data_IF_930823573339
#
_entry.id   IF_930823573339
#
_cell.length_a   1.000
_cell.length_b   1.000
_cell.length_c   1.000
_cell.angle_alpha   90.00
_cell.angle_beta   90.00
_cell.angle_gamma   90.00
#
_symmetry.space_group_name_H-M   'P 1'
#
loop_
_entity.id
_entity.type
_entity.pdbx_description
1 polymer ?
#
# COMPACT_ATOMS: atom_id res chain seq x y z
N UNK A 1 22.26 -13.77 -0.78
CA UNK A 1 21.73 -12.57 -1.78
C UNK A 1 20.41 -11.74 -1.46
N UNK A 2 20.55 -10.53 -0.84
CA UNK A 2 19.46 -9.93 -0.34
C UNK A 2 18.10 -10.05 -1.10
N UNK A 3 17.12 -10.96 -0.54
CA UNK A 3 15.50 -11.11 -1.84
C UNK A 3 14.81 -9.46 -1.66
N UNK A 4 15.19 -8.70 -1.18
CA UNK A 4 14.60 -6.98 -0.89
C UNK A 4 15.24 -6.44 -1.85
N UNK A 5 14.41 -5.66 -2.38
CA UNK A 5 14.62 -4.47 -3.10
C UNK A 5 14.36 -3.38 -1.67
N UNK A 6 15.23 -2.14 -2.13
CA UNK A 6 14.47 -1.04 -0.73
C UNK A 6 13.81 0.44 -1.61
N UNK A 7 12.54 0.49 -1.56
CA UNK A 7 11.99 1.80 -1.72
C UNK A 7 12.23 2.73 -0.87
N UNK A 8 12.32 3.74 -1.23
CA UNK A 8 12.83 4.93 -0.54
C UNK A 8 11.67 6.16 -0.24
N UNK A 9 11.28 6.72 0.32
CA UNK A 9 10.07 7.88 0.16
C UNK A 9 10.69 9.25 1.09
N UNK A 10 10.72 10.18 0.39
CA UNK A 10 10.37 11.79 1.02
C UNK A 10 10.05 11.96 1.90
N UNK A 11 10.34 12.68 3.32
CA UNK A 11 8.55 12.45 4.22
C UNK A 11 8.78 14.03 4.22
N UNK A 12 8.99 14.83 3.25
CA UNK A 12 8.99 16.32 3.06
C UNK A 12 7.76 17.00 3.45
N UNK A 13 6.33 16.46 3.23
CA UNK A 13 5.16 16.71 4.17
C UNK A 13 5.23 16.80 5.69
N UNK A 14 5.75 15.76 6.31
CA UNK A 14 5.57 15.84 7.51
C UNK A 14 6.25 16.78 8.63
N UNK A 15 5.29 16.97 9.26
CA UNK A 15 5.85 18.03 10.03
C UNK A 15 6.81 17.83 11.13
N UNK A 16 8.00 18.71 10.53
CA UNK A 16 9.75 18.48 12.11
C UNK A 16 9.40 19.18 13.01
N UNK A 17 9.45 18.26 14.54
CA UNK A 17 9.40 19.32 15.66
C UNK A 17 10.85 19.80 15.33
N UNK A 18 11.05 20.65 16.43
CA UNK A 18 11.92 21.60 17.18
C UNK A 18 13.58 20.55 16.96
N UNK A 19 13.12 19.51 17.81
CA UNK A 19 13.96 18.20 17.55
C UNK A 19 14.20 17.21 16.67
N UNK A 20 12.95 16.93 16.23
CA UNK A 20 13.06 16.19 15.72
C UNK A 20 12.40 16.28 14.32
N UNK A 21 13.71 16.05 12.91
CA UNK A 21 13.13 15.78 11.56
C UNK A 21 13.34 14.77 10.65
N UNK A 22 12.15 14.12 10.56
CA UNK A 22 11.73 13.20 9.66
C UNK A 22 12.29 13.26 8.09
N UNK A 23 13.28 12.30 7.85
CA UNK A 23 13.70 12.62 6.48
C UNK A 23 13.36 11.99 5.45
N UNK A 24 13.10 10.47 5.26
CA UNK A 24 12.05 9.60 4.10
C UNK A 24 12.27 8.48 4.95
N UNK A 25 11.42 7.57 4.64
CA UNK A 25 10.95 6.16 4.95
C UNK A 25 11.70 5.15 3.97
N UNK A 26 12.03 4.32 4.40
CA UNK A 26 12.44 3.10 3.64
C UNK A 26 12.13 1.70 3.45
N UNK A 27 11.50 1.58 3.27
CA UNK A 27 10.57 0.31 2.49
C UNK A 27 11.15 -1.19 1.90
N UNK A 28 11.10 -1.96 2.50
CA UNK A 28 11.96 -3.60 1.60
C UNK A 28 10.69 -4.05 0.78
N UNK A 29 10.73 -4.61 0.04
CA UNK A 29 10.07 -4.73 -1.27
C UNK A 29 10.36 -6.46 -1.33
N UNK A 30 10.00 -7.46 -1.26
CA UNK A 30 9.87 -8.67 -1.64
C UNK A 30 10.07 -8.93 -3.06
N UNK A 31 11.07 -9.30 -3.61
CA UNK A 31 10.85 -9.89 -5.02
C UNK A 31 9.40 -10.54 -5.51
N UNK A 32 8.69 -9.69 -5.92
CA UNK A 32 7.21 -10.76 -6.38
C UNK A 32 6.17 -10.70 -4.86
N UNK A 33 6.38 -9.96 -3.85
CA UNK A 33 5.18 -10.09 -2.81
C UNK A 33 5.07 -8.52 -2.24
N UNK A 34 5.42 -7.69 -2.71
CA UNK A 34 4.81 -6.48 -2.74
C UNK A 34 5.86 -5.81 -1.36
N UNK A 35 5.15 -4.43 -0.74
CA UNK A 35 5.83 -3.92 0.58
C UNK A 35 6.03 -4.64 1.60
N UNK A 36 6.94 -5.17 2.42
CA UNK A 36 6.35 -5.20 3.92
C UNK A 36 5.06 -4.22 4.53
N UNK A 37 4.93 -4.60 5.41
CA UNK A 37 4.00 -3.96 6.54
C UNK A 37 5.07 -3.21 7.28
N UNK A 38 6.41 -3.31 7.37
CA UNK A 38 7.29 -2.67 8.10
C UNK A 38 7.92 -1.93 7.18
N UNK A 39 8.58 -0.90 7.81
CA UNK A 39 9.42 0.03 7.11
C UNK A 39 10.36 0.44 8.26
N UNK A 40 11.53 1.87 7.77
CA UNK A 40 12.25 1.89 8.35
C UNK A 40 12.05 3.53 8.06
N UNK A 41 11.83 4.80 9.25
CA UNK A 41 12.24 5.54 9.31
C UNK A 41 13.30 6.59 9.73
N UNK A 42 13.75 7.26 8.29
CA UNK A 42 15.32 8.05 8.60
C UNK A 42 15.00 9.60 9.43
N UNK A 43 15.78 10.17 9.78
CA UNK A 43 15.06 11.16 11.04
C UNK A 43 16.44 11.76 11.53
N UNK A 44 16.73 12.94 11.65
CA UNK A 44 17.42 13.63 12.75
C UNK A 44 16.98 14.17 13.97
N UNK A 45 17.72 14.32 14.85
CA UNK A 45 17.58 13.99 16.28
C UNK A 45 18.26 15.28 16.82
N UNK A 46 17.86 16.59 16.95
CA UNK A 46 18.36 18.32 17.43
C UNK A 46 19.57 18.39 16.74
N UNK A 47 18.87 18.33 15.55
CA UNK A 47 19.84 18.70 14.68
C UNK A 47 21.78 18.02 14.31
N UNK A 48 21.69 17.32 15.07
CA UNK A 48 22.39 15.96 15.16
C UNK A 48 22.11 15.22 13.66
N UNK A 49 23.00 14.95 13.02
CA UNK A 49 23.00 13.28 11.85
C UNK A 49 23.06 11.61 12.76
N UNK A 50 21.97 11.66 13.42
CA UNK A 50 21.57 10.53 14.06
C UNK A 50 21.41 9.44 12.71
N UNK A 51 22.07 9.47 11.39
CA UNK A 51 22.40 8.77 11.14
C UNK A 51 22.22 7.38 11.75
N UNK A 52 21.68 7.11 12.72
CA UNK A 52 21.64 5.21 13.17
C UNK A 52 21.38 4.67 11.78
N UNK A 53 22.36 3.78 11.50
CA UNK A 53 22.60 3.17 10.40
C UNK A 53 21.16 2.12 9.89
N UNK A 54 20.26 2.34 10.65
CA UNK A 54 19.24 1.34 11.32
C UNK A 54 17.89 2.25 10.98
N UNK A 55 17.77 3.00 11.63
CA UNK A 55 16.45 4.14 11.06
C UNK A 55 15.78 3.47 12.43
N UNK A 56 14.37 4.63 12.67
CA UNK A 56 13.46 4.07 13.36
C UNK A 56 12.36 2.70 12.69
N UNK A 57 11.95 1.85 13.39
CA UNK A 57 11.24 0.47 12.85
C UNK A 57 9.79 1.01 12.71
N UNK A 58 8.92 1.24 12.09
CA UNK A 58 7.45 1.13 11.91
C UNK A 58 6.65 0.16 11.19
N UNK A 59 5.46 0.03 12.12
CA UNK A 59 4.68 -0.68 11.32
C UNK A 59 3.73 -0.15 10.78
N UNK A 60 3.82 -0.31 9.34
CA UNK A 60 2.55 1.07 8.09
C UNK A 60 1.42 0.41 8.72
N UNK A 61 0.64 -0.94 8.44
CA UNK A 61 -0.14 -1.58 8.69
C UNK A 61 -1.09 -0.87 9.92
N UNK A 62 -0.24 -0.91 11.32
CA UNK A 62 -0.91 -0.21 12.31
C UNK A 62 -0.75 1.25 13.13
N UNK A 63 0.05 2.25 11.93
CA UNK A 63 1.04 3.40 12.51
C UNK A 63 1.37 3.46 13.27
N UNK A 64 2.26 3.07 14.19
CA UNK A 64 3.06 3.16 15.20
C UNK A 64 4.75 2.76 15.07
N UNK A 65 5.52 3.20 15.89
CA UNK A 65 6.87 2.84 16.13
C UNK A 65 6.65 1.48 16.48
N UNK A 66 7.82 1.02 16.26
CA UNK A 66 7.97 -0.60 16.67
C UNK A 66 9.26 -0.56 18.07
N UNK A 67 9.75 0.65 17.83
CA UNK A 67 11.19 0.72 19.04
C UNK A 67 10.53 2.28 19.49
N UNK A 68 10.76 2.19 20.74
CA UNK A 68 11.18 3.63 20.98
C UNK A 68 12.71 3.75 21.54
N UNK A 69 13.16 4.88 21.28
CA UNK A 69 15.05 5.35 21.96
C UNK A 69 15.21 5.20 23.25
N UNK A 70 16.56 4.04 23.12
CA UNK A 70 16.79 4.59 24.67
C UNK A 70 16.95 5.77 25.61
N UNK A 71 16.87 5.93 26.87
CA UNK A 71 16.92 7.18 27.45
C UNK A 71 18.09 7.68 27.30
N UNK A 72 19.45 7.32 27.67
CA UNK A 72 20.96 8.00 27.00
C UNK A 72 20.37 8.54 25.63
N UNK A 73 20.04 7.94 24.78
CA UNK A 73 19.92 8.77 23.18
C UNK A 73 18.83 9.77 23.34
N UNK A 74 17.84 10.13 24.28
CA UNK A 74 17.07 11.28 24.60
C UNK A 74 17.29 12.54 24.56
N UNK A 75 19.04 12.52 24.68
CA UNK A 75 19.40 13.94 24.69
C UNK A 75 18.65 15.01 25.26
N UNK A 76 18.25 14.75 26.75
CA UNK A 76 16.99 15.52 27.49
C UNK A 76 15.90 15.77 27.18
N UNK A 77 15.44 15.17 26.44
CA UNK A 77 13.67 14.99 25.09
C UNK A 77 13.46 13.90 26.56
N UNK A 78 11.82 14.71 27.42
CA UNK A 78 11.35 13.46 28.37
C UNK A 78 11.03 12.02 27.33
N UNK A 79 10.74 10.43 27.52
CA UNK A 79 9.87 9.56 27.12
C UNK A 79 8.61 9.90 26.46
N UNK A 80 7.63 10.68 27.12
CA UNK A 80 6.45 11.01 27.30
C UNK A 80 6.20 12.06 26.01
N UNK A 81 7.51 13.25 25.54
CA UNK A 81 7.35 14.18 24.65
C UNK A 81 7.82 13.01 23.45
N UNK A 82 8.63 12.54 22.89
CA UNK A 82 8.91 11.96 22.17
C UNK A 82 8.20 10.88 21.45
N UNK A 83 7.60 9.82 22.10
CA UNK A 83 6.29 9.32 22.12
C UNK A 83 5.28 9.62 21.71
N UNK A 84 5.09 10.94 22.03
CA UNK A 84 3.74 11.74 21.53
C UNK A 84 4.14 12.13 20.33
N UNK A 85 5.66 13.19 20.17
CA UNK A 85 5.55 13.72 18.28
C UNK A 85 5.95 12.46 17.67
N UNK A 86 6.46 10.96 18.05
CA UNK A 86 6.23 9.62 17.04
C UNK A 86 4.98 8.99 16.52
N UNK A 87 4.11 9.22 17.64
CA UNK A 87 2.73 8.78 17.22
C UNK A 87 2.21 10.33 16.41
N UNK A 88 2.39 11.11 15.98
CA UNK A 88 1.60 12.23 15.78
C UNK A 88 2.43 11.79 14.19
N UNK A 89 3.44 11.54 14.27
CA UNK A 89 4.19 11.61 12.88
C UNK A 89 3.62 10.40 12.29
N UNK A 90 3.69 8.85 13.05
CA UNK A 90 3.51 8.02 12.57
C UNK A 90 2.34 7.86 11.19
N UNK A 91 1.10 8.78 11.54
CA UNK A 91 -0.14 9.16 10.91
C UNK A 91 0.05 9.77 9.74
N UNK A 92 1.18 10.68 10.23
CA UNK A 92 1.00 11.42 8.52
C UNK A 92 2.31 10.53 7.58
N UNK A 93 3.29 10.07 8.55
CA UNK A 93 4.16 9.31 7.80
C UNK A 93 3.09 7.85 6.95
N UNK A 94 2.21 7.02 7.67
CA UNK A 94 1.77 6.26 7.16
C UNK A 94 0.81 6.95 5.73
N UNK A 95 0.29 7.86 6.00
CA UNK A 95 -0.39 8.65 5.03
C UNK A 95 0.27 8.77 3.88
N UNK A 96 2.25 9.56 3.61
CA UNK A 96 2.67 9.43 2.64
C UNK A 96 3.25 7.97 2.37
N UNK A 97 3.73 7.17 3.02
CA UNK A 97 3.83 5.84 2.57
C UNK A 97 2.90 5.40 1.57
N UNK A 98 1.28 5.27 1.91
CA UNK A 98 0.24 4.85 1.38
C UNK A 98 0.05 5.75 0.03
N UNK A 99 -0.13 7.01 0.31
CA UNK A 99 -0.53 7.58 -1.09
C UNK A 99 0.39 7.81 -2.11
N UNK A 100 1.96 7.30 -2.02
CA UNK A 100 2.82 7.10 -2.90
C UNK A 100 2.79 5.27 -3.32
N UNK A 101 1.37 4.38 -2.42
CA UNK A 101 0.98 3.38 -2.69
C UNK A 101 -0.16 3.44 -3.22
N UNK A 102 -0.54 4.26 -4.02
CA UNK A 102 -1.78 4.69 -4.69
C UNK A 102 -2.51 2.96 -5.95
N UNK A 103 -3.08 2.37 -5.25
CA UNK A 103 -3.72 1.10 -5.79
C UNK A 103 -4.41 1.35 -7.32
N UNK A 104 -4.81 2.34 -7.43
CA UNK A 104 -5.61 2.91 -8.13
C UNK A 104 -4.61 3.04 -9.40
N UNK A 105 -3.70 3.76 -8.95
CA UNK A 105 -2.21 3.96 -10.03
C UNK A 105 -1.07 2.90 -10.45
N UNK A 106 -1.04 1.73 -9.57
CA UNK A 106 -0.29 0.52 -9.72
C UNK A 106 -1.17 -0.25 -10.59
N UNK A 107 -2.84 -0.29 -10.28
CA UNK A 107 -3.47 -1.07 -11.54
C UNK A 107 -3.97 -0.40 -12.99
N UNK A 108 -3.46 0.97 -12.61
CA UNK A 108 -3.52 1.64 -13.88
C UNK A 108 -2.20 1.21 -15.30
N UNK A 109 -1.11 1.14 -14.37
CA UNK A 109 0.20 0.94 -14.55
C UNK A 109 0.25 -0.47 -15.11
N UNK A 110 -0.50 -1.79 -14.29
CA UNK A 110 -0.62 -2.94 -14.64
C UNK A 110 -1.42 -2.99 -16.39
N UNK A 111 -2.63 -2.67 -16.11
CA UNK A 111 -3.45 -2.42 -17.31
C UNK A 111 -3.05 -1.81 -18.82
N UNK A 112 -1.74 -0.80 -18.50
CA UNK A 112 -0.60 -0.81 -19.76
C UNK A 112 -1.10 -2.39 -20.61
N UNK A 113 -0.59 -3.19 -20.02
CA UNK A 113 -0.81 -4.19 -20.61
C UNK A 113 -1.76 -5.52 -21.51
N UNK A 114 -2.55 -4.39 -21.05
CA UNK A 114 -4.06 -4.81 -21.52
C UNK A 114 -4.99 -3.77 -22.85
N UNK A 115 -4.34 -3.80 -23.99
CA UNK A 115 -5.53 -2.74 -24.81
C UNK A 115 -6.71 -2.38 -24.57
N UNK A 116 -7.61 -3.48 -24.14
CA UNK A 116 -8.71 -3.43 -24.37
C UNK A 116 -9.64 -3.13 -22.47
N UNK A 117 -8.45 -2.87 -21.78
CA UNK A 117 -9.05 -2.62 -20.82
C UNK A 117 -8.76 -1.11 -19.84
N UNK A 118 -9.88 -0.52 -18.77
CA UNK A 118 -9.81 0.72 -18.22
C UNK A 118 -10.12 0.29 -17.18
N UNK A 119 -9.16 1.37 -16.40
CA UNK A 119 -9.44 1.73 -15.03
C UNK A 119 -11.01 2.61 -14.85
N UNK A 120 -11.95 2.01 -14.01
CA UNK A 120 -13.21 2.78 -13.94
C UNK A 120 -13.26 3.78 -12.58
N UNK A 121 -12.79 5.21 -12.79
CA UNK A 121 -12.80 5.72 -11.33
C UNK A 121 -14.14 5.97 -10.73
N UNK A 122 -15.30 5.99 -12.00
CA UNK A 122 -16.46 6.28 -11.00
C UNK A 122 -17.29 5.62 -10.61
N UNK A 123 -16.61 4.08 -10.98
CA UNK A 123 -17.34 3.06 -10.04
C UNK A 123 -16.77 2.57 -8.79
N UNK A 124 -15.28 2.78 -9.08
CA UNK A 124 -14.12 2.58 -7.79
C UNK A 124 -14.42 3.32 -7.09
N UNK A 125 -14.03 2.40 -6.00
CA UNK A 125 -13.93 3.12 -3.91
C UNK A 125 -12.78 3.12 -3.35
N UNK A 126 -11.64 3.49 -4.06
CA UNK A 126 -10.34 3.33 -3.63
C UNK A 126 -10.27 3.08 -1.99
N UNK A 127 -9.17 2.20 -1.80
CA UNK A 127 -8.40 1.66 -2.48
C UNK A 127 -9.10 0.30 -1.99
N UNK A 128 -10.72 0.12 -1.62
CA UNK A 128 -10.97 -1.42 -0.84
C UNK A 128 -11.68 -1.99 -2.31
N UNK A 129 -12.31 -1.05 -3.46
CA UNK A 129 -12.69 -1.18 -4.55
C UNK A 129 -12.09 -1.06 -6.10
N UNK A 130 -11.79 -1.71 -6.50
CA UNK A 130 -10.83 -1.03 -7.83
C UNK A 130 -11.41 -1.93 -8.76
N UNK A 131 -12.60 -0.92 -10.08
CA UNK A 131 -12.99 -1.34 -10.95
C UNK A 131 -12.63 -1.21 -12.35
N UNK A 132 -12.70 -2.38 -13.34
CA UNK A 132 -12.29 -2.23 -14.82
C UNK A 132 -12.78 -2.59 -15.41
N UNK A 133 -13.04 -1.78 -16.84
CA UNK A 133 -14.52 -1.90 -17.79
C UNK A 133 -13.20 -2.45 -19.08
N UNK A 134 -14.07 -3.34 -19.89
CA UNK A 134 -13.83 -3.60 -21.33
C UNK A 134 -14.04 -2.25 -22.03
N UNK A 135 -13.02 -1.90 -22.99
CA UNK A 135 -13.38 -0.76 -23.61
C UNK A 135 -13.57 -1.04 -24.91
N UNK A 136 -13.09 -2.27 -25.38
CA UNK A 136 -13.58 -3.32 -26.64
C UNK A 136 -13.78 -4.59 -26.56
N UNK A 137 -15.20 -4.37 -26.97
CA UNK A 137 -15.78 -5.87 -27.22
C UNK A 137 -15.23 -6.72 -27.61
N UNK A 138 -14.95 -6.44 -28.84
CA UNK A 138 -14.23 -7.40 -29.81
C UNK A 138 -12.74 -7.92 -29.58
N UNK A 139 -12.20 -7.40 -28.89
CA UNK A 139 -10.89 -7.49 -27.82
C UNK A 139 -10.68 -9.60 -28.13
N UNK A 140 -9.45 -9.98 -28.29
CA UNK A 140 -9.53 -11.08 -27.90
C UNK A 140 -8.65 -11.28 -26.32
N UNK A 141 -9.82 -12.00 -25.57
CA UNK A 141 -9.42 -11.44 -23.95
C UNK A 141 -10.29 -13.10 -23.40
N UNK A 142 -9.61 -12.99 -22.20
CA UNK A 142 -9.53 -14.52 -21.66
C UNK A 142 -9.54 -13.77 -19.87
N UNK A 143 -10.49 -14.72 -19.25
CA UNK A 143 -10.57 -14.60 -17.58
C UNK A 143 -9.27 -14.66 -17.19
N UNK A 144 -8.32 -15.36 -17.74
CA UNK A 144 -6.95 -16.01 -16.76
C UNK A 144 -6.38 -14.13 -16.82
N UNK A 145 -6.28 -13.30 -17.48
CA UNK A 145 -6.27 -11.97 -17.44
C UNK A 145 -6.66 -10.82 -16.47
N UNK A 146 -8.12 -11.83 -16.10
CA UNK A 146 -8.21 -11.10 -14.83
C UNK A 146 -7.28 -11.12 -13.22
N UNK A 147 -7.22 -12.64 -13.60
CA UNK A 147 -6.32 -13.32 -12.66
C UNK A 147 -5.22 -12.74 -12.52
N UNK A 148 -4.42 -12.92 -13.62
CA UNK A 148 -2.82 -12.26 -13.33
C UNK A 148 -3.19 -10.84 -13.26
N UNK A 149 -4.05 -10.08 -13.52
CA UNK A 149 -4.14 -9.02 -13.42
C UNK A 149 -4.34 -8.71 -11.47
N UNK A 150 -4.94 -9.36 -10.87
CA UNK A 150 -5.39 -9.51 -9.74
C UNK A 150 -3.97 -9.95 -9.02
N UNK A 151 -3.09 -11.31 -9.47
CA UNK A 151 -2.37 -11.23 -8.96
C UNK A 151 -1.04 -9.84 -9.00
N UNK A 152 -0.85 -9.96 -10.54
CA UNK A 152 0.33 -8.75 -10.10
C UNK A 152 -0.09 -7.72 -9.06
N UNK A 153 -1.57 -7.39 -9.18
CA UNK A 153 -1.81 -6.35 -8.17
C UNK A 153 -1.30 -6.77 -6.54
N UNK A 154 -1.75 -7.66 -6.31
CA UNK A 154 -1.56 -8.29 -4.94
C UNK A 154 -0.26 -8.33 -4.57
N UNK A 155 0.68 -8.89 -5.43
CA UNK A 155 1.89 -9.06 -5.59
C UNK A 155 2.84 -7.46 -5.21
N UNK A 156 2.22 -6.54 -6.30
CA UNK A 156 2.73 -5.30 -5.87
C UNK A 156 2.01 -4.52 -4.78
N UNK A 157 0.87 -4.61 -4.49
CA UNK A 157 0.61 -4.34 -3.21
C UNK A 157 0.85 -4.71 -1.47
N UNK A 158 1.22 -6.10 -2.24
CA UNK A 158 0.89 -6.56 -0.24
C UNK A 158 -0.11 -6.73 -0.07
N UNK A 159 -1.48 -6.86 -0.77
CA UNK A 159 -3.27 -6.59 -0.28
C UNK A 159 -3.51 -7.94 -0.88
N UNK A 160 -4.65 -8.61 -0.27
CA UNK A 160 -5.46 -9.48 -0.85
C UNK A 160 -6.61 -9.28 -1.60
N UNK A 161 -6.35 -9.18 -3.08
CA UNK A 161 -8.02 -8.57 -3.56
C UNK A 161 -8.52 -9.74 -4.10
N UNK A 162 -9.64 -9.79 -3.51
CA UNK A 162 -10.54 -10.83 -4.44
C UNK A 162 -11.43 -10.33 -5.63
N UNK A 163 -11.16 -11.33 -6.94
CA UNK A 163 -11.87 -11.08 -8.21
C UNK A 163 -13.40 -11.05 -7.98
N UNK A 164 -13.92 -10.11 -8.90
CA UNK A 164 -15.71 -10.49 -8.80
C UNK A 164 -15.47 -9.93 -10.41
N UNK A 165 -16.05 -10.57 -11.72
CA UNK A 165 -16.61 -10.30 -13.00
C UNK A 165 -17.53 -10.57 -13.56
N UNK A 166 -18.06 -10.23 -14.67
CA UNK A 166 -19.36 -10.23 -15.03
C UNK A 166 -19.63 -9.94 -16.31
N UNK A 167 -20.84 -10.07 -17.00
CA UNK A 167 -20.70 -9.37 -18.20
C UNK A 167 -22.49 -9.66 -18.74
N UNK A 168 -22.32 -9.10 -20.04
CA UNK A 168 -23.42 -9.56 -20.90
C UNK A 168 -23.55 -11.26 -21.66
N UNK A 169 -23.91 -11.99 -20.94
CA UNK A 169 -23.47 -13.46 -21.63
C UNK A 169 -25.08 -14.26 -21.86
N UNK A 170 -24.83 -14.45 -23.56
CA UNK A 170 -26.57 -15.22 -23.95
C UNK A 170 -25.98 -17.00 -24.14
N UNK A 171 -27.10 -17.82 -23.93
CA UNK A 171 -26.56 -19.14 -23.18
C UNK A 171 -26.35 -19.61 -24.06
N UNK A 172 -25.30 -19.56 -24.98
CA UNK A 172 -24.12 -20.09 -25.81
C UNK A 172 -23.15 -19.24 -25.79
N UNK A 173 -22.63 -18.55 -24.84
CA UNK A 173 -21.80 -18.07 -25.01
C UNK A 173 -20.62 -18.49 -24.19
N UNK A 174 -19.70 -18.21 -23.98
CA UNK A 174 -18.09 -18.16 -23.28
C UNK A 174 -17.90 -17.89 -22.28
N UNK A 175 -17.91 -18.01 -21.09
CA UNK A 175 -18.10 -16.72 -20.30
C UNK A 175 -16.39 -16.15 -19.87
N UNK A 176 -15.56 -17.03 -20.49
CA UNK A 176 -14.03 -16.48 -20.44
C UNK A 176 -13.56 -15.50 -21.70
N UNK A 177 -14.49 -15.70 -22.66
CA UNK A 177 -14.70 -14.07 -23.59
C UNK A 177 -15.56 -12.63 -23.50
N UNK A 178 -16.61 -12.89 -23.06
CA UNK A 178 -17.82 -12.42 -22.74
C UNK A 178 -17.92 -11.52 -21.49
N UNK A 179 -17.09 -11.51 -20.66
CA UNK A 179 -16.84 -10.58 -19.63
C UNK A 179 -16.86 -9.11 -19.93
N UNK A 180 -17.64 -7.98 -19.43
CA UNK A 180 -17.49 -6.68 -20.11
C UNK A 180 -16.60 -5.53 -18.82
N UNK A 181 -17.15 -6.28 -17.44
CA UNK A 181 -16.03 -5.32 -16.45
C UNK A 181 -15.73 -6.70 -15.01
N UNK A 182 -14.02 -6.11 -14.84
CA UNK A 182 -14.29 -6.81 -13.27
C UNK A 182 -14.33 -5.97 -12.48
N UNK A 183 -13.65 -6.41 -11.16
CA UNK A 183 -13.62 -5.98 -9.74
C UNK A 183 -12.91 -6.42 -8.68
N UNK A 184 -11.46 -5.71 -8.40
CA UNK A 184 -10.85 -5.98 -7.25
C UNK A 184 -10.91 -5.52 -5.70
N UNK A 185 -11.61 -6.35 -5.02
CA UNK A 185 -12.17 -6.07 -4.12
C UNK A 185 -11.11 -6.56 -2.87
N UNK A 186 -10.29 -5.39 -1.85
CA UNK A 186 -9.46 -6.01 -0.77
C UNK A 186 -10.30 -6.86 0.59
N UNK A 187 -9.66 -8.06 0.58
CA UNK A 187 -10.05 -8.71 1.72
C UNK A 187 -10.00 -7.84 3.04
N UNK A 188 -10.49 -7.46 3.95
CA UNK A 188 -10.76 -6.77 4.90
C UNK A 188 -10.77 -8.11 5.73
N UNK A 189 -9.89 -8.52 6.32
CA UNK A 189 -10.09 -9.70 7.48
C UNK A 189 -10.10 -8.65 8.90
N UNK A 190 -11.41 -8.13 8.91
CA UNK A 190 -11.70 -7.47 9.92
C UNK A 190 -12.50 -8.64 10.86
N UNK A 191 -11.79 -9.51 11.24
CA UNK A 191 -12.61 -10.57 12.40
C UNK A 191 -13.00 -9.50 13.63
N UNK A 192 -14.22 -9.35 13.76
CA UNK A 192 -15.00 -8.87 14.37
C UNK A 192 -16.14 -8.29 13.86
N UNK A 193 -17.69 -8.68 14.16
CA UNK A 193 -17.79 -9.00 15.75
C UNK A 193 -19.35 -9.18 15.32
N UNK A 194 -19.66 -10.47 15.91
CA UNK A 194 -21.28 -10.29 16.54
C UNK A 194 -21.22 -11.42 18.40
N UNK A 195 -21.02 -10.26 19.23
CA UNK A 195 -21.59 -10.54 20.53
C UNK A 195 -22.54 -11.28 20.40
N UNK A 196 -23.15 -12.95 20.70
CA UNK A 196 -24.43 -13.06 21.10
C UNK A 196 -24.18 -13.92 22.04
N UNK A 197 -24.38 -14.23 23.68
CA UNK A 197 -24.65 -13.76 24.50
C UNK A 197 -24.77 -13.93 25.71
#
# INVERSE_FOLDING_TARGET
MNMYEIRSVDLKEVPGNDFIKFLKIEMPERKGHGPVRFARVRYALNGGHTMEENGLPIDLGKGIFIATLEDEELCGISRNELEKVLQEAAVEIVKIAWKEWDPPNILKSILKGYSYLQYDEHLSKPPDVLKCCVTDPNSSRHAEDIFEIARRLNVTTGEDYKVFYGGNSSEDDNFDEVWTWFSLRKLNFQKGSSNEK
#
